data_IF_016578062585
#
_entry.id   IF_016578062585
#
_cell.length_a   1.000
_cell.length_b   1.000
_cell.length_c   1.000
_cell.angle_alpha   90.00
_cell.angle_beta   90.00
_cell.angle_gamma   90.00
#
_symmetry.space_group_name_H-M   'P 1'
#
loop_
_entity.id
_entity.type
_entity.pdbx_description
1 polymer ?
#
# COMPACT_ATOMS: atom_id res chain seq x y z
N UNK A 1 25.88 -15.33 7.81
CA UNK A 1 24.93 -15.03 8.35
C UNK A 1 23.93 -15.55 7.19
N UNK A 2 23.28 -16.75 7.51
CA UNK A 2 22.10 -17.08 6.00
C UNK A 2 20.84 -16.43 6.14
N UNK A 3 20.22 -15.82 5.28
CA UNK A 3 19.01 -15.44 6.08
C UNK A 3 18.07 -16.24 4.93
N UNK A 4 16.92 -16.95 5.82
CA UNK A 4 16.02 -18.13 5.20
C UNK A 4 14.57 -17.14 4.85
N UNK A 5 14.84 -17.13 3.50
CA UNK A 5 13.53 -16.46 2.89
C UNK A 5 12.31 -17.36 2.60
N UNK A 6 11.35 -17.21 3.41
CA UNK A 6 9.79 -17.89 3.63
C UNK A 6 8.96 -16.82 2.46
N UNK A 7 9.26 -17.20 1.36
CA UNK A 7 8.32 -17.39 0.01
C UNK A 7 6.96 -17.18 -0.08
N UNK A 8 6.37 -18.15 0.56
CA UNK A 8 4.76 -18.27 0.58
C UNK A 8 4.62 -17.09 1.53
N UNK A 9 5.51 -16.84 3.04
CA UNK A 9 5.18 -15.86 3.77
C UNK A 9 5.14 -14.33 3.14
N UNK A 10 6.28 -14.29 2.70
CA UNK A 10 6.55 -12.88 2.03
C UNK A 10 5.38 -12.47 0.88
N UNK A 11 5.14 -13.47 0.06
CA UNK A 11 3.79 -13.38 -0.85
C UNK A 11 2.22 -12.55 0.10
N UNK A 12 2.20 -13.34 1.07
CA UNK A 12 1.44 -13.35 2.16
C UNK A 12 1.21 -12.17 2.50
N UNK A 13 2.26 -11.60 3.38
CA UNK A 13 2.69 -10.01 3.80
C UNK A 13 2.50 -9.13 2.21
N UNK A 14 2.58 -9.33 1.20
CA UNK A 14 2.93 -8.10 0.56
C UNK A 14 1.42 -8.45 0.38
N UNK A 15 0.68 -9.17 0.39
CA UNK A 15 -0.63 -9.10 0.06
C UNK A 15 -1.43 -8.38 0.86
N UNK A 16 -1.32 -8.52 2.16
CA UNK A 16 -1.92 -7.59 3.48
C UNK A 16 -1.59 -6.40 3.49
N UNK A 17 -0.53 -6.04 3.08
CA UNK A 17 0.05 -4.56 2.66
C UNK A 17 -0.69 -4.22 1.55
N UNK A 18 -0.87 -4.47 0.52
CA UNK A 18 -1.91 -4.06 -0.09
C UNK A 18 -3.43 -3.98 -0.19
N UNK A 19 -4.03 -4.99 0.64
CA UNK A 19 -5.06 -4.83 1.30
C UNK A 19 -5.51 -3.86 1.98
N UNK A 20 -4.54 -3.25 3.28
CA UNK A 20 -4.15 -1.99 3.88
C UNK A 20 -4.43 -1.07 3.25
N UNK A 21 -3.75 -1.07 1.91
CA UNK A 21 -3.71 0.52 1.41
C UNK A 21 -5.16 0.45 0.75
N UNK A 22 -5.66 -0.71 0.16
CA UNK A 22 -6.88 -0.41 -0.23
C UNK A 22 -8.38 -0.14 0.80
N UNK A 23 -7.80 -0.83 1.99
CA UNK A 23 -9.12 -0.24 3.14
C UNK A 23 -8.40 1.21 3.52
N UNK A 24 -7.41 1.39 3.07
CA UNK A 24 -6.96 3.38 3.62
C UNK A 24 -7.86 4.13 2.81
N UNK A 25 -7.48 3.45 1.40
CA UNK A 25 -7.95 4.24 -0.20
C UNK A 25 -9.79 4.09 0.49
N UNK A 26 -10.38 3.14 0.43
CA UNK A 26 -11.87 2.87 0.67
C UNK A 26 -12.39 3.84 1.96
N UNK A 27 -11.89 4.03 3.48
CA UNK A 27 -12.07 4.62 4.09
C UNK A 27 -12.13 6.33 3.79
N UNK A 28 -10.72 6.59 3.57
CA UNK A 28 -10.68 8.25 2.61
C UNK A 28 -11.96 8.55 1.61
N UNK A 29 -11.99 7.86 1.08
CA UNK A 29 -13.76 8.54 0.23
C UNK A 29 -14.56 8.16 0.69
N UNK A 30 -14.78 7.27 1.94
CA UNK A 30 -15.83 7.29 2.67
C UNK A 30 -15.96 8.99 3.46
N UNK A 31 -14.75 9.33 3.76
CA UNK A 31 -14.67 10.58 4.34
C UNK A 31 -14.84 11.78 3.88
N UNK A 32 -14.45 11.95 2.59
CA UNK A 32 -14.74 12.77 1.46
C UNK A 32 -15.78 13.57 1.43
N UNK A 33 -16.10 14.73 1.91
CA UNK A 33 -17.38 15.46 2.07
C UNK A 33 -17.47 15.32 3.46
N UNK A 34 -16.87 14.79 4.19
CA UNK A 34 -17.75 14.52 5.85
C UNK A 34 -16.72 15.50 6.74
N UNK A 35 -15.55 15.86 5.77
CA UNK A 35 -14.33 16.87 6.93
C UNK A 35 -14.92 18.04 6.55
N UNK A 36 -15.66 18.47 5.95
CA UNK A 36 -16.24 20.07 5.74
C UNK A 36 -17.19 19.99 6.54
N UNK A 37 -17.81 21.16 7.83
CA UNK A 37 -18.89 21.22 8.13
C UNK A 37 -19.76 20.95 7.52
N UNK A 38 -21.22 20.58 7.41
CA UNK A 38 -22.63 20.79 6.91
C UNK A 38 -22.80 22.34 6.63
N UNK A 39 -23.18 22.94 5.32
CA UNK A 39 -23.71 24.41 5.08
C UNK A 39 -24.59 24.76 5.37
N UNK A 40 -24.56 25.61 6.50
CA UNK A 40 -25.68 25.59 7.46
C UNK A 40 -25.09 27.05 8.22
N UNK A 41 -26.34 27.73 8.65
CA UNK A 41 -26.23 28.98 9.68
C UNK A 41 -25.59 28.53 10.98
N UNK A 42 -24.50 29.41 10.57
CA UNK A 42 -23.11 29.21 11.87
C UNK A 42 -22.51 28.68 11.37
N UNK A 43 -21.87 27.19 10.27
CA UNK A 43 -20.73 27.18 9.71
C UNK A 43 -19.67 28.06 9.21
N UNK A 44 -19.56 29.16 8.96
CA UNK A 44 -19.17 30.56 8.35
C UNK A 44 -17.81 30.84 8.78
N UNK A 45 -17.15 30.07 9.33
CA UNK A 45 -15.81 30.52 10.64
C UNK A 45 -15.02 28.87 9.87
N UNK A 46 -15.21 28.08 9.56
CA UNK A 46 -13.94 26.80 9.35
C UNK A 46 -14.58 26.76 8.04
N UNK A 47 -15.92 25.99 7.69
CA UNK A 47 -16.19 25.29 6.20
C UNK A 47 -15.73 26.25 5.27
N UNK A 48 -15.80 27.58 5.46
CA UNK A 48 -15.47 28.53 4.14
C UNK A 48 -14.51 29.22 4.17
N UNK A 49 -12.97 28.98 4.73
CA UNK A 49 -11.53 29.59 4.80
C UNK A 49 -10.97 28.61 4.04
N UNK A 50 -10.24 29.49 3.03
CA UNK A 50 -9.19 28.55 2.14
C UNK A 50 -8.34 27.95 2.60
N UNK A 51 -8.21 28.39 3.58
CA UNK A 51 -6.98 27.45 4.93
C UNK A 51 -7.70 25.89 4.97
N UNK A 52 -8.71 25.97 5.10
CA UNK A 52 -9.58 24.81 5.33
C UNK A 52 -9.43 23.64 4.36
N UNK A 53 -10.01 24.46 3.30
CA UNK A 53 -10.21 23.34 2.13
C UNK A 53 -8.77 22.75 1.82
N UNK A 54 -7.22 24.14 1.60
CA UNK A 54 -5.99 23.82 1.47
C UNK A 54 -5.62 22.25 2.57
N UNK A 55 -6.27 22.28 3.71
CA UNK A 55 -5.95 21.51 4.77
C UNK A 55 -6.45 20.13 4.21
N UNK A 56 -7.41 20.62 4.11
CA UNK A 56 -8.57 19.03 3.40
C UNK A 56 -7.92 18.40 2.23
N UNK A 57 -7.47 19.44 0.87
CA UNK A 57 -6.78 19.06 -0.40
C UNK A 57 -5.52 17.98 0.26
N UNK A 58 -4.67 19.02 0.96
CA UNK A 58 -3.47 18.49 1.70
C UNK A 58 -3.51 17.04 2.68
N UNK A 59 -4.70 16.89 3.36
CA UNK A 59 -4.84 15.58 3.70
C UNK A 59 -5.22 14.38 2.27
N UNK A 60 -6.10 14.72 1.51
CA UNK A 60 -6.25 14.11 0.43
C UNK A 60 -4.90 13.63 -0.03
N UNK A 61 -4.12 14.42 -0.51
CA UNK A 61 -3.32 14.41 -1.02
C UNK A 61 -2.14 13.19 -0.64
N UNK A 62 -1.58 13.36 0.61
CA UNK A 62 -0.99 12.70 1.69
C UNK A 62 -1.32 11.05 1.39
N UNK A 63 -2.50 10.91 1.73
CA UNK A 63 -3.14 9.80 1.64
C UNK A 63 -3.35 8.58 0.57
N UNK A 64 -3.51 9.98 -0.22
CA UNK A 64 -3.50 9.32 -1.66
C UNK A 64 -1.92 8.65 -2.37
N UNK A 65 -1.04 9.32 -1.69
CA UNK A 65 0.64 9.23 -1.99
C UNK A 65 0.71 8.55 -0.80
N UNK A 66 0.28 8.13 0.48
CA UNK A 66 0.80 7.11 1.03
C UNK A 66 0.03 5.43 0.68
N UNK A 67 -1.03 5.33 0.33
CA UNK A 67 -1.94 4.21 -0.22
C UNK A 67 -0.85 3.91 -1.42
N UNK A 68 -0.06 4.63 -2.93
CA UNK A 68 0.48 4.31 -3.86
C UNK A 68 2.01 3.85 -3.24
N UNK A 69 1.87 4.17 -1.71
CA UNK A 69 3.87 3.68 -1.44
C UNK A 69 3.64 2.59 -0.92
N UNK A 70 2.66 2.07 -0.51
CA UNK A 70 1.61 0.99 0.48
C UNK A 70 1.59 -0.06 -0.68
N UNK A 71 0.78 0.35 -1.78
CA UNK A 71 0.66 -0.90 -2.91
C UNK A 71 2.43 -1.27 -3.56
N UNK A 72 2.96 -0.32 -3.92
CA UNK A 72 4.27 -0.36 -4.18
C UNK A 72 4.97 -1.33 -3.78
N UNK A 73 5.28 -0.83 -2.27
CA UNK A 73 5.71 -1.81 -1.13
C UNK A 73 5.39 -3.07 -1.05
N UNK A 74 4.03 -3.13 -1.03
CA UNK A 74 3.47 -4.73 -1.14
C UNK A 74 3.50 -5.51 -2.33
N UNK A 75 3.77 -4.76 -3.45
CA UNK A 75 4.25 -5.31 -4.89
C UNK A 75 5.39 -5.78 -5.02
N UNK A 76 6.46 -5.07 -4.61
CA UNK A 76 7.47 -5.19 -4.40
C UNK A 76 7.92 -6.49 -3.39
N UNK A 77 7.50 -6.93 -2.33
CA UNK A 77 7.94 -7.89 -2.06
C UNK A 77 7.33 -9.31 -2.61
N UNK A 78 5.96 -9.12 -3.28
CA UNK A 78 5.48 -10.40 -4.43
C UNK A 78 6.70 -10.28 -5.15
N UNK A 79 6.80 -9.61 -5.81
CA UNK A 79 8.40 -9.97 -7.15
C UNK A 79 9.29 -10.10 -6.45
N UNK A 80 9.78 -9.54 -5.10
CA UNK A 80 11.28 -10.27 -4.24
C UNK A 80 10.87 -11.77 -4.17
N UNK A 81 9.52 -12.26 -3.72
CA UNK A 81 9.04 -13.99 -3.42
C UNK A 81 9.16 -14.11 -4.41
N UNK A 82 8.67 -13.97 -5.76
CA UNK A 82 8.96 -14.72 -7.32
C UNK A 82 10.42 -14.71 -7.32
N UNK A 83 11.19 -13.66 -7.83
CA UNK A 83 12.76 -13.98 -7.78
C UNK A 83 13.37 -14.82 -7.31
N UNK A 84 13.00 -14.53 -6.03
CA UNK A 84 13.21 -16.26 -4.92
C UNK A 84 13.36 -17.58 -5.32
N UNK A 85 11.63 -17.91 -5.73
CA UNK A 85 11.64 -18.47 -5.93
C UNK A 85 11.82 -19.42 -7.37
N UNK A 86 11.97 -18.51 -7.81
CA UNK A 86 12.55 -18.49 -9.59
C UNK A 86 14.06 -18.78 -9.65
N UNK A 87 14.73 -18.66 -8.51
CA UNK A 87 16.18 -18.48 -8.57
C UNK A 87 16.75 -19.78 -7.71
N UNK A 88 15.79 -20.24 -6.48
CA UNK A 88 15.81 -21.78 -6.40
C UNK A 88 15.60 -22.61 -7.31
N UNK A 89 14.95 -22.39 -8.39
CA UNK A 89 14.40 -23.26 -9.17
C UNK A 89 15.38 -23.82 -9.96
N UNK A 90 16.16 -22.83 -10.56
CA UNK A 90 16.68 -22.69 -11.36
C UNK A 90 18.20 -23.42 -10.61
N UNK A 91 18.35 -23.54 -9.81
CA UNK A 91 19.53 -23.40 -8.94
C UNK A 91 19.21 -25.44 -9.02
N UNK A 92 18.16 -25.33 -8.51
CA UNK A 92 17.56 -27.00 -8.21
C UNK A 92 17.77 -27.86 -9.44
N UNK A 93 17.31 -27.07 -10.93
CA UNK A 93 17.13 -27.89 -12.48
C UNK A 93 18.87 -28.01 -12.82
N UNK A 94 19.96 -26.53 -12.35
CA UNK A 94 20.92 -27.21 -12.51
C UNK A 94 22.12 -28.39 -11.76
N UNK A 95 21.51 -28.56 -10.35
CA UNK A 95 22.25 -29.41 -9.52
C UNK A 95 21.64 -31.24 -9.97
N UNK A 96 20.27 -31.06 -9.98
CA UNK A 96 19.76 -32.30 -10.84
C UNK A 96 20.58 -32.92 -12.26
N UNK A 97 20.66 -31.38 -13.02
CA UNK A 97 21.60 -32.07 -14.43
C UNK A 97 22.73 -32.57 -14.10
N UNK A 98 23.77 -32.10 -12.99
CA UNK A 98 25.25 -32.46 -12.51
C UNK A 98 25.21 -33.54 -12.15
N UNK A 99 24.30 -33.98 -11.76
CA UNK A 99 24.14 -35.62 -11.29
C UNK A 99 23.85 -36.48 -11.66
N UNK A 100 23.55 -36.72 -13.29
CA UNK A 100 23.97 -37.37 -14.08
C UNK A 100 24.91 -37.18 -15.28
#
# INVERSE_FOLDING_TARGET
MTVRVNTPELRSLGGQVISVAGDLKNNNSSTEGKLAPAEGAGSAGWATSPAATAAAQGWHDYLNGLVGRLEKAGQSMIDAANNYQSSDDRAANRSGRAAI
#
